data_IF_498509625550
#
_entry.id   IF_498509625550
#
_cell.length_a   1.000
_cell.length_b   1.000
_cell.length_c   1.000
_cell.angle_alpha   90.00
_cell.angle_beta   90.00
_cell.angle_gamma   90.00
#
_symmetry.space_group_name_H-M   'P 1'
#
loop_
_entity.id
_entity.type
_entity.pdbx_description
1 polymer ?
#
# COMPACT_ATOMS: atom_id res chain seq x y z
N UNK A 1 13.25 23.51 -9.90
CA UNK A 1 14.09 24.02 -8.56
C UNK A 1 15.29 23.51 -8.11
N UNK A 2 16.61 24.96 -8.78
CA UNK A 2 17.40 24.07 -8.01
C UNK A 2 18.40 23.47 -6.78
N UNK A 3 19.23 22.40 -6.75
CA UNK A 3 19.17 21.87 -5.82
C UNK A 3 20.69 22.58 -4.92
N UNK A 4 20.12 23.52 -4.71
CA UNK A 4 21.32 24.51 -3.70
C UNK A 4 22.47 23.31 -3.13
N UNK A 5 22.37 22.28 -2.85
CA UNK A 5 23.44 21.05 -2.60
C UNK A 5 24.23 20.85 -3.77
N UNK A 6 23.78 20.65 -4.37
CA UNK A 6 24.48 20.20 -5.52
C UNK A 6 25.60 21.57 -6.41
N UNK A 7 24.78 22.57 -6.39
CA UNK A 7 25.89 23.76 -7.02
C UNK A 7 26.59 24.09 -6.12
N UNK A 8 26.35 23.86 -4.65
CA UNK A 8 27.53 24.66 -3.84
C UNK A 8 28.64 22.98 -3.73
N UNK A 9 28.20 22.11 -4.54
CA UNK A 9 29.48 21.06 -4.66
C UNK A 9 30.33 20.86 -5.66
N UNK A 10 29.23 21.11 -6.59
CA UNK A 10 30.40 21.48 -8.05
C UNK A 10 31.07 22.24 -8.14
N UNK A 11 30.82 23.35 -7.69
CA UNK A 11 31.59 24.50 -6.98
C UNK A 11 33.26 24.30 -6.65
N UNK A 12 32.80 23.79 -5.21
CA UNK A 12 34.01 22.81 -4.74
C UNK A 12 34.80 21.72 -5.32
N UNK A 13 33.80 21.34 -5.85
CA UNK A 13 34.98 20.46 -7.01
C UNK A 13 35.96 21.17 -8.18
N UNK A 14 35.26 22.27 -8.43
CA UNK A 14 36.21 23.08 -9.35
C UNK A 14 37.26 23.77 -8.76
N UNK A 15 37.04 24.25 -7.53
CA UNK A 15 38.10 24.75 -7.05
C UNK A 15 39.23 23.64 -6.45
N UNK A 16 38.61 22.31 -5.83
CA UNK A 16 39.56 21.25 -5.46
C UNK A 16 40.43 21.29 -6.70
N UNK A 17 39.84 21.16 -7.90
CA UNK A 17 40.34 20.73 -9.37
C UNK A 17 41.59 21.70 -9.86
N UNK A 18 40.98 23.00 -8.98
CA UNK A 18 41.85 24.06 -9.73
C UNK A 18 42.97 24.19 -8.74
N UNK A 19 42.98 23.83 -7.47
CA UNK A 19 44.12 23.86 -6.70
C UNK A 19 44.98 22.22 -6.76
N UNK A 20 44.37 21.40 -7.64
CA UNK A 20 45.44 19.75 -7.77
C UNK A 20 45.14 19.03 -6.92
N UNK A 21 43.84 19.20 -5.85
CA UNK A 21 43.69 18.79 -4.59
C UNK A 21 42.27 17.60 -4.99
N UNK A 22 43.66 15.95 -5.69
CA UNK A 22 42.81 15.26 -5.95
C UNK A 22 41.97 13.71 -4.72
N UNK A 23 42.20 14.26 -3.77
CA UNK A 23 41.66 13.81 -2.41
C UNK A 23 40.36 14.52 -1.99
N UNK A 24 40.16 15.63 -2.36
CA UNK A 24 39.20 16.42 -2.07
C UNK A 24 37.84 16.36 -3.22
N UNK A 25 38.42 15.94 -4.58
CA UNK A 25 37.85 15.80 -5.61
C UNK A 25 37.03 14.46 -5.42
N UNK A 26 37.36 13.72 -5.03
CA UNK A 26 37.23 12.05 -5.14
C UNK A 26 36.14 12.08 -3.68
N UNK A 27 36.58 13.11 -2.77
CA UNK A 27 36.04 12.88 -1.64
C UNK A 27 34.57 13.28 -1.66
N UNK A 28 34.41 14.50 -2.87
CA UNK A 28 33.02 15.48 -3.08
C UNK A 28 32.36 14.21 -3.94
N UNK A 29 33.08 13.86 -5.08
CA UNK A 29 32.33 12.98 -6.01
C UNK A 29 31.47 11.48 -5.48
N UNK A 30 32.17 11.27 -4.31
CA UNK A 30 31.72 10.19 -3.29
C UNK A 30 30.08 10.49 -2.24
N UNK A 31 30.27 11.82 -2.09
CA UNK A 31 29.59 12.37 -0.84
C UNK A 31 28.45 12.05 -1.04
N UNK A 32 27.27 11.69 -2.24
CA UNK A 32 26.37 11.54 -2.09
C UNK A 32 26.50 10.16 -1.72
N UNK A 33 27.18 9.25 -2.70
CA UNK A 33 26.71 7.70 -1.83
C UNK A 33 27.12 7.43 -0.80
N UNK A 34 27.85 8.26 0.01
CA UNK A 34 28.35 8.20 1.46
C UNK A 34 27.02 8.57 2.25
N UNK A 35 26.37 9.61 1.90
CA UNK A 35 25.34 10.02 2.75
C UNK A 35 24.28 9.00 2.67
N UNK A 36 23.82 8.03 1.63
CA UNK A 36 22.96 7.82 1.06
C UNK A 36 23.23 6.05 2.14
N UNK A 37 24.53 5.74 2.16
CA UNK A 37 24.75 4.70 3.11
C UNK A 37 24.90 5.38 5.06
N UNK A 38 25.40 5.93 4.94
CA UNK A 38 24.77 6.53 5.91
C UNK A 38 22.77 6.80 6.96
N UNK A 39 22.36 7.22 5.42
CA UNK A 39 21.05 7.10 6.11
C UNK A 39 20.35 5.44 5.79
N UNK A 40 21.05 4.63 5.33
CA UNK A 40 20.87 3.15 4.55
C UNK A 40 20.97 2.41 6.33
N UNK A 41 22.10 2.62 6.42
CA UNK A 41 23.11 2.48 8.65
C UNK A 41 21.50 3.10 9.26
N UNK A 42 21.17 3.96 9.81
CA UNK A 42 20.54 4.78 10.38
C UNK A 42 18.96 4.21 10.20
N UNK A 43 18.85 3.63 8.94
CA UNK A 43 17.31 2.31 8.99
C UNK A 43 17.30 1.19 9.37
N UNK A 44 19.03 0.68 9.35
CA UNK A 44 19.04 -0.49 9.96
C UNK A 44 18.90 -1.75 8.29
N UNK A 45 19.20 -0.75 7.17
CA UNK A 45 19.01 -1.66 5.95
C UNK A 45 20.04 -2.36 5.58
N UNK A 46 19.93 -3.53 5.53
CA UNK A 46 20.87 -4.81 5.17
C UNK A 46 20.74 -4.46 3.47
N UNK A 47 22.37 -5.63 2.87
CA UNK A 47 21.56 -5.95 1.72
C UNK A 47 21.04 -6.95 1.30
N UNK A 48 20.44 -7.23 0.16
CA UNK A 48 19.33 -8.35 -0.24
C UNK A 48 20.89 -9.11 -1.03
N UNK A 49 22.07 -9.50 -1.08
CA UNK A 49 23.37 -9.95 -1.36
C UNK A 49 23.96 -10.43 -0.49
N UNK A 50 24.00 -9.98 1.05
CA UNK A 50 24.02 -10.29 2.19
C UNK A 50 24.28 -11.87 2.44
N UNK A 51 25.37 -12.44 2.36
CA UNK A 51 25.07 -14.05 2.78
C UNK A 51 24.76 -13.85 4.06
N UNK A 52 23.59 -15.04 4.08
CA UNK A 52 22.80 -15.47 5.31
C UNK A 52 23.19 -17.00 6.16
N UNK A 53 24.31 -17.79 5.37
CA UNK A 53 24.29 -18.64 5.60
C UNK A 53 24.95 -19.02 6.97
N UNK A 54 24.60 -19.97 7.95
CA UNK A 54 24.27 -20.48 9.18
C UNK A 54 26.26 -20.69 9.37
N UNK A 55 26.33 -22.12 8.45
CA UNK A 55 26.88 -23.04 8.13
C UNK A 55 27.73 -22.65 7.26
N UNK A 56 28.86 -23.60 6.97
CA UNK A 56 30.21 -24.05 5.71
C UNK A 56 28.72 -24.95 4.57
N UNK A 57 27.79 -24.61 4.43
CA UNK A 57 27.13 -25.18 3.63
C UNK A 57 26.70 -24.18 2.39
N UNK A 58 25.64 -24.78 1.34
CA UNK A 58 25.57 -23.87 0.48
C UNK A 58 25.06 -22.26 0.74
N UNK A 59 25.97 -21.36 0.00
CA UNK A 59 25.93 -20.52 0.15
C UNK A 59 24.56 -19.57 -0.38
N UNK A 60 23.73 -18.79 1.14
CA UNK A 60 21.85 -18.28 0.73
C UNK A 60 22.82 -16.95 0.85
N UNK A 61 21.78 -16.22 -0.50
CA UNK A 61 21.64 -14.75 0.02
C UNK A 61 20.23 -14.33 0.54
N UNK A 62 20.20 -12.87 1.08
CA UNK A 62 18.91 -12.32 1.81
C UNK A 62 18.07 -12.46 1.14
N UNK A 63 17.65 -12.25 -0.29
CA UNK A 63 16.94 -12.64 -1.38
C UNK A 63 16.34 -13.73 -1.33
N UNK A 64 17.11 -14.72 -1.25
CA UNK A 64 16.59 -16.30 -1.53
C UNK A 64 15.55 -16.55 -0.11
N UNK A 65 15.34 -15.74 0.76
CA UNK A 65 14.44 -16.56 1.96
C UNK A 65 13.51 -14.71 2.19
N UNK A 66 13.55 -13.90 1.21
CA UNK A 66 12.35 -13.01 1.49
C UNK A 66 11.35 -13.58 0.39
N UNK A 67 10.28 -13.68 1.26
CA UNK A 67 8.81 -14.18 0.26
C UNK A 67 8.45 -12.82 -0.36
N UNK A 68 8.00 -12.90 -1.87
CA UNK A 68 6.99 -12.35 -2.56
C UNK A 68 5.98 -11.45 -1.74
N UNK A 69 5.61 -9.97 -2.11
CA UNK A 69 4.72 -9.69 -1.42
C UNK A 69 3.22 -10.71 -2.54
N UNK A 70 3.44 -10.72 -3.29
CA UNK A 70 2.07 -11.55 -4.50
C UNK A 70 1.76 -12.40 -3.50
N UNK A 71 0.40 -12.63 -3.74
CA UNK A 71 -0.08 -14.11 -3.61
C UNK A 71 0.13 -15.07 -4.31
N UNK A 72 0.49 -15.74 -3.70
CA UNK A 72 0.53 -17.13 -4.19
C UNK A 72 -0.79 -18.17 -4.89
N UNK A 73 -0.70 -18.80 -6.13
CA UNK A 73 -1.87 -19.58 -6.62
C UNK A 73 -3.22 -19.62 -5.98
N UNK A 74 -2.80 -20.12 -4.92
CA UNK A 74 -4.42 -20.86 -3.87
C UNK A 74 -4.36 -19.74 -3.05
N UNK A 75 -3.94 -18.63 -2.65
CA UNK A 75 -4.34 -17.41 -1.80
C UNK A 75 -5.23 -16.50 -3.02
N UNK A 76 -4.63 -16.38 -4.31
CA UNK A 76 -5.21 -15.94 -5.05
C UNK A 76 -6.44 -16.19 -6.14
N UNK A 77 -6.71 -17.79 -5.73
CA UNK A 77 -8.15 -18.43 -5.92
C UNK A 77 -8.97 -18.20 -4.96
N UNK A 78 -8.65 -18.35 -3.65
CA UNK A 78 -9.49 -17.81 -2.56
C UNK A 78 -9.96 -16.57 -2.37
N UNK A 79 -9.10 -15.66 -3.08
CA UNK A 79 -9.88 -13.96 -2.92
C UNK A 79 -10.47 -14.25 -4.09
N UNK A 80 -10.91 -14.86 -5.10
CA UNK A 80 -11.52 -14.99 -6.51
C UNK A 80 -12.78 -15.34 -5.79
N UNK A 81 -12.34 -17.16 -5.53
CA UNK A 81 -14.01 -17.18 -4.87
C UNK A 81 -14.51 -16.38 -3.63
N UNK A 82 -13.86 -15.50 -2.78
CA UNK A 82 -14.67 -14.52 -1.77
C UNK A 82 -15.08 -13.17 -3.13
N UNK A 83 -14.54 -13.21 -3.96
CA UNK A 83 -15.02 -11.94 -4.87
C UNK A 83 -16.75 -12.41 -5.19
N UNK A 84 -16.44 -13.56 -5.95
CA UNK A 84 -17.57 -14.07 -6.28
C UNK A 84 -18.89 -14.32 -5.28
N UNK A 85 -18.49 -14.82 -4.05
CA UNK A 85 -19.38 -15.06 -2.92
C UNK A 85 -19.91 -14.13 -2.94
N UNK A 86 -19.18 -12.59 -2.65
CA UNK A 86 -19.25 -11.50 -2.26
C UNK A 86 -20.58 -10.60 -3.31
N UNK A 87 -19.96 -10.67 -4.62
CA UNK A 87 -21.03 -10.53 -5.73
C UNK A 87 -22.33 -10.85 -5.94
N UNK A 88 -22.26 -12.63 -5.26
CA UNK A 88 -23.74 -13.16 -5.31
C UNK A 88 -24.39 -13.40 -4.50
N UNK A 89 -24.07 -12.65 -3.28
CA UNK A 89 -24.25 -11.88 -1.75
C UNK A 89 -25.05 -10.93 -2.07
N UNK A 90 -24.12 -9.81 -2.58
CA UNK A 90 -24.93 -8.89 -2.98
C UNK A 90 -25.63 -8.83 -3.77
N UNK A 91 -25.74 -9.49 -4.60
CA UNK A 91 -27.02 -9.46 -6.04
C UNK A 91 -28.58 -10.00 -5.05
N UNK A 92 -28.16 -10.66 -3.95
CA UNK A 92 -29.34 -11.00 -3.43
C UNK A 92 -29.68 -10.13 -1.88
N UNK A 93 -29.47 -8.54 -2.36
CA UNK A 93 -30.03 -7.54 -1.68
C UNK A 93 -31.11 -7.07 -2.52
N UNK A 94 -32.03 -6.20 -1.85
CA UNK A 94 -32.67 -5.28 -2.71
C UNK A 94 -31.96 -4.07 -3.27
N UNK A 95 -31.88 -3.99 -4.36
CA UNK A 95 -31.67 -2.74 -5.05
C UNK A 95 -30.88 -1.40 -4.12
N UNK A 96 -31.70 -1.62 -3.28
CA UNK A 96 -31.23 0.02 -2.31
C UNK A 96 -30.70 -0.35 -1.35
N UNK A 97 -30.62 -1.75 -0.63
CA UNK A 97 -29.74 -1.74 0.48
C UNK A 97 -28.37 -2.44 -0.78
N UNK A 98 -28.23 -2.89 -1.22
CA UNK A 98 -27.34 -3.21 -2.12
C UNK A 98 -26.47 -2.19 -2.80
N UNK A 99 -27.27 -0.46 -2.74
CA UNK A 99 -26.60 0.43 -3.11
C UNK A 99 -25.91 1.47 -1.75
N UNK A 100 -26.83 1.51 -0.74
CA UNK A 100 -26.22 1.20 0.26
C UNK A 100 -25.28 0.88 0.85
N UNK A 101 -24.76 -0.67 0.89
CA UNK A 101 -23.82 -0.91 1.19
C UNK A 101 -22.53 -0.47 0.01
N UNK A 102 -22.50 -0.64 -1.16
CA UNK A 102 -21.95 0.30 -1.95
C UNK A 102 -21.28 1.20 -1.34
N UNK A 103 -22.04 2.41 -1.14
CA UNK A 103 -21.58 3.70 -0.99
C UNK A 103 -21.25 3.59 0.51
N UNK A 104 -21.46 3.00 1.58
CA UNK A 104 -21.17 2.86 3.11
C UNK A 104 -19.76 2.10 3.00
N UNK A 105 -19.95 1.12 2.42
CA UNK A 105 -18.79 0.08 2.94
C UNK A 105 -17.51 0.13 1.81
N UNK A 106 -18.21 0.58 0.56
CA UNK A 106 -16.96 0.50 -0.48
C UNK A 106 -16.48 1.91 -0.90
N UNK A 107 -16.73 2.93 -0.58
CA UNK A 107 -16.57 4.15 -1.25
C UNK A 107 -16.47 4.55 -0.11
N UNK A 108 -17.25 4.39 1.64
CA UNK A 108 -16.79 5.35 2.83
C UNK A 108 -17.59 6.40 3.00
N UNK A 109 -18.63 6.74 2.18
CA UNK A 109 -19.63 8.08 2.16
C UNK A 109 -20.30 8.17 3.70
N UNK A 110 -20.54 9.24 4.16
CA UNK A 110 -21.19 9.15 5.38
C UNK A 110 -22.49 8.89 5.02
N UNK A 111 -23.30 8.34 6.04
CA UNK A 111 -24.92 8.13 5.99
C UNK A 111 -25.66 9.37 5.64
N UNK A 112 -25.18 10.29 6.00
CA UNK A 112 -26.39 11.59 5.42
C UNK A 112 -25.91 11.97 4.42
N UNK A 113 -24.73 11.43 3.15
CA UNK A 113 -24.73 12.09 1.89
C UNK A 113 -25.41 10.63 1.22
N UNK A 114 -25.23 9.44 1.89
CA UNK A 114 -25.85 8.36 1.61
C UNK A 114 -27.40 8.44 1.62
N UNK A 115 -28.18 8.77 2.28
CA UNK A 115 -29.79 9.13 2.31
C UNK A 115 -30.09 10.28 1.13
N UNK A 116 -29.05 11.58 1.12
CA UNK A 116 -28.97 12.30 -0.16
C UNK A 116 -29.09 11.73 -1.37
N UNK A 117 -28.22 11.31 -1.69
CA UNK A 117 -28.60 9.83 -2.68
C UNK A 117 -29.42 9.25 -3.18
N UNK A 118 -30.13 8.20 -1.99
CA UNK A 118 -31.09 7.42 -2.15
C UNK A 118 -32.35 8.22 -2.01
N UNK A 119 -32.41 9.04 -1.41
CA UNK A 119 -33.65 10.49 -1.95
C UNK A 119 -33.81 10.67 -3.20
N UNK A 120 -32.57 11.42 -3.91
CA UNK A 120 -32.87 11.34 -5.49
C UNK A 120 -32.94 10.56 -6.00
N UNK A 121 -33.18 9.35 -6.19
CA UNK A 121 -32.50 7.92 -6.72
C UNK A 121 -33.76 7.34 -7.03
N UNK A 122 -33.98 6.74 -5.50
CA UNK A 122 -35.00 5.98 -5.62
C UNK A 122 -36.19 6.41 -4.66
N UNK A 123 -36.61 6.71 -3.05
CA UNK A 123 -37.25 6.98 -2.17
C UNK A 123 -36.52 7.93 -1.28
N UNK A 124 -37.61 8.55 -0.76
CA UNK A 124 -37.19 9.64 0.56
C UNK A 124 -36.87 8.66 1.39
N UNK A 125 -35.45 9.20 2.26
CA UNK A 125 -34.97 8.19 3.23
C UNK A 125 -34.52 9.17 4.24
N UNK A 126 -34.05 9.02 5.73
CA UNK A 126 -33.92 9.53 6.15
C UNK A 126 -31.98 8.93 6.64
N UNK A 127 -31.10 9.66 7.22
CA UNK A 127 -29.71 9.32 7.53
C UNK A 127 -30.22 7.99 8.50
N UNK A 128 -30.99 8.33 9.75
CA UNK A 128 -31.28 7.10 10.60
C UNK A 128 -31.55 5.84 9.88
N UNK A 129 -33.10 5.95 8.87
CA UNK A 129 -33.76 4.81 7.96
C UNK A 129 -32.38 4.09 7.63
N UNK A 130 -31.49 5.01 6.43
CA UNK A 130 -30.39 4.47 5.50
C UNK A 130 -29.62 3.64 6.83
N UNK A 131 -29.20 3.84 7.99
CA UNK A 131 -28.45 3.21 9.08
C UNK A 131 -29.00 1.91 9.42
N UNK A 132 -30.13 1.92 9.32
CA UNK A 132 -30.87 0.65 9.53
C UNK A 132 -30.50 -0.52 8.92
N UNK A 133 -31.36 0.08 7.42
CA UNK A 133 -31.30 -0.46 6.04
C UNK A 133 -29.91 -1.44 6.19
N UNK A 134 -28.55 -0.16 6.18
CA UNK A 134 -27.45 -1.02 5.94
C UNK A 134 -27.23 -1.99 7.00
N UNK A 135 -27.55 -1.86 8.82
CA UNK A 135 -27.60 -2.83 9.12
C UNK A 135 -28.17 -4.54 8.79
N UNK A 136 -29.16 -4.03 8.62
CA UNK A 136 -30.22 -5.24 8.02
C UNK A 136 -29.26 -5.74 7.48
N UNK A 137 -28.78 -5.23 6.54
CA UNK A 137 -28.36 -5.80 4.94
C UNK A 137 -26.86 -6.31 5.32
N UNK A 138 -26.02 -5.95 6.22
CA UNK A 138 -24.75 -6.55 6.55
C UNK A 138 -25.17 -7.46 7.35
N UNK A 139 -26.20 -7.64 8.67
CA UNK A 139 -26.59 -9.02 8.97
C UNK A 139 -27.03 -10.12 8.16
N UNK A 140 -27.87 -9.80 6.76
CA UNK A 140 -28.12 -10.96 5.86
C UNK A 140 -26.58 -10.87 5.15
N UNK A 141 -26.21 -10.29 4.66
CA UNK A 141 -24.77 -10.25 4.13
C UNK A 141 -23.74 -11.66 5.32
N UNK A 142 -23.72 -11.29 6.52
CA UNK A 142 -22.65 -12.00 7.91
C UNK A 142 -23.35 -13.52 7.36
N UNK A 143 -24.49 -13.90 7.09
CA UNK A 143 -25.04 -15.09 7.10
C UNK A 143 -24.67 -15.83 5.95
N UNK A 144 -24.71 -15.26 4.99
CA UNK A 144 -24.10 -15.72 3.59
C UNK A 144 -23.19 -15.90 3.08
N UNK A 145 -22.43 -15.21 4.25
CA UNK A 145 -20.61 -15.28 4.41
C UNK A 145 -20.20 -15.82 4.90
N UNK A 146 -21.01 -16.74 5.72
CA UNK A 146 -20.17 -17.53 7.56
C UNK A 146 -18.75 -18.10 6.98
N UNK A 147 -19.45 -19.17 5.98
CA UNK A 147 -18.24 -19.89 5.15
C UNK A 147 -17.20 -19.18 5.23
N UNK A 148 -16.93 -17.93 5.03
CA UNK A 148 -15.73 -17.36 4.27
C UNK A 148 -15.04 -16.75 5.40
N UNK A 149 -15.35 -16.78 7.09
CA UNK A 149 -15.32 -15.99 7.81
C UNK A 149 -14.36 -16.60 8.89
#
# INVERSE_FOLDING_TARGET
MSNKVKERRERKIEEAFKAKNWDEVSRLLQQEQSNAERRDRYHHKRSMEENISRNDGKRRERYEVVASSDLNPEEALILEELRQAICEAKASLSAIDSKIVEMVAERGSSYKETARYITEHYKKMSDVTVKSHYFKALKKLASLLEDYR
#
